data_IF_402367259629
#
_entry.id   IF_402367259629
#
_cell.length_a   1.000
_cell.length_b   1.000
_cell.length_c   1.000
_cell.angle_alpha   90.00
_cell.angle_beta   90.00
_cell.angle_gamma   90.00
#
_symmetry.space_group_name_H-M   'P 1'
#
loop_
_entity.id
_entity.type
_entity.pdbx_description
1 polymer ?
#
# COMPACT_ATOMS: atom_id res chain seq x y z
N UNK A 1 36.33 32.63 -43.93
CA UNK A 1 35.81 31.88 -45.18
C UNK A 1 36.88 30.58 -45.01
N UNK A 2 36.85 29.37 -44.60
CA UNK A 2 35.49 28.57 -44.43
C UNK A 2 35.88 27.44 -43.43
N UNK A 3 35.29 26.98 -42.91
CA UNK A 3 34.88 26.68 -41.65
C UNK A 3 35.60 25.00 -41.08
N UNK A 4 35.52 24.61 -40.09
CA UNK A 4 35.10 23.42 -39.67
C UNK A 4 36.34 21.90 -39.87
N UNK A 5 36.60 21.34 -38.42
CA UNK A 5 36.88 20.03 -38.55
C UNK A 5 36.94 19.87 -37.06
N UNK A 6 36.48 18.76 -36.03
CA UNK A 6 35.50 18.21 -35.89
C UNK A 6 35.34 17.80 -34.12
N UNK A 7 33.92 17.73 -33.71
CA UNK A 7 33.37 17.72 -32.57
C UNK A 7 33.44 16.15 -32.80
N UNK A 8 34.72 14.90 -31.84
CA UNK A 8 33.68 13.90 -31.00
C UNK A 8 34.13 13.74 -30.06
N UNK A 9 32.81 13.88 -29.06
CA UNK A 9 32.88 13.10 -28.07
C UNK A 9 32.35 11.59 -28.30
N UNK A 10 33.22 10.48 -28.17
CA UNK A 10 32.54 9.34 -28.24
C UNK A 10 31.48 8.66 -27.43
N UNK A 11 30.36 8.68 -28.11
CA UNK A 11 28.92 7.69 -27.33
C UNK A 11 29.59 6.53 -27.09
N UNK A 12 29.47 6.74 -25.40
CA UNK A 12 29.88 5.61 -24.76
C UNK A 12 28.42 4.71 -25.14
N UNK A 13 28.42 3.47 -25.55
CA UNK A 13 27.03 2.64 -25.57
C UNK A 13 26.34 2.26 -24.40
N UNK A 14 24.91 3.31 -23.72
CA UNK A 14 24.44 3.27 -22.93
C UNK A 14 24.24 1.69 -21.97
N UNK A 15 24.89 0.93 -20.98
CA UNK A 15 24.34 -0.38 -20.43
C UNK A 15 22.43 -0.34 -20.77
N UNK A 16 22.06 -1.18 -21.09
CA UNK A 16 20.29 -1.23 -20.62
C UNK A 16 20.16 -1.38 -19.09
N UNK A 17 19.46 -0.31 -18.83
CA UNK A 17 19.56 -0.81 -17.09
C UNK A 17 19.13 -2.82 -16.80
N UNK A 18 19.72 -2.75 -16.04
CA UNK A 18 18.79 -4.28 -16.06
C UNK A 18 17.32 -4.40 -15.86
N UNK A 19 16.60 -4.93 -16.33
CA UNK A 19 15.30 -4.83 -16.16
C UNK A 19 15.26 -5.61 -14.40
N UNK A 20 13.88 -4.97 -14.12
CA UNK A 20 13.53 -5.43 -12.67
C UNK A 20 13.43 -6.70 -12.53
N UNK A 21 14.24 -7.50 -11.35
CA UNK A 21 14.13 -8.80 -11.52
C UNK A 21 12.50 -8.95 -11.06
N UNK A 22 12.07 -9.91 -11.61
CA UNK A 22 10.63 -9.91 -11.03
C UNK A 22 10.25 -10.37 -9.70
N UNK A 23 9.78 -9.72 -9.03
CA UNK A 23 9.36 -9.45 -6.82
C UNK A 23 8.63 -11.40 -6.87
N UNK A 24 9.37 -11.93 -6.44
CA UNK A 24 9.44 -12.93 -5.54
C UNK A 24 7.76 -12.66 -4.71
N UNK A 25 6.77 -13.73 -4.84
CA UNK A 25 5.34 -13.37 -4.22
C UNK A 25 5.53 -13.52 -3.17
N UNK A 26 5.63 -12.40 -1.86
CA UNK A 26 5.74 -12.72 -0.39
C UNK A 26 4.48 -12.94 -0.02
N UNK A 27 4.64 -14.55 0.42
CA UNK A 27 3.96 -15.31 1.16
C UNK A 27 3.46 -14.77 2.26
N UNK A 28 2.29 -14.25 2.97
CA UNK A 28 2.19 -13.73 4.16
C UNK A 28 0.73 -14.32 4.64
N UNK A 29 0.41 -14.80 5.51
CA UNK A 29 -0.65 -15.19 6.59
C UNK A 29 -1.45 -13.49 6.37
N UNK A 30 -2.67 -13.66 5.57
CA UNK A 30 -3.75 -12.86 6.60
C UNK A 30 -4.12 -12.44 7.52
N UNK A 31 -4.02 -11.02 8.63
CA UNK A 31 -4.54 -10.96 9.47
C UNK A 31 -5.88 -11.82 10.14
N UNK A 32 -6.11 -11.41 10.97
CA UNK A 32 -7.29 -12.28 11.45
C UNK A 32 -8.76 -11.23 11.51
N UNK A 33 -9.79 -11.74 10.97
CA UNK A 33 -11.12 -11.19 10.97
C UNK A 33 -11.38 -10.35 12.43
N UNK A 34 -11.56 -8.79 12.60
CA UNK A 34 -12.21 -8.50 13.75
C UNK A 34 -13.20 -8.12 13.95
N UNK A 35 -14.33 -8.75 14.52
CA UNK A 35 -15.53 -8.69 14.94
C UNK A 35 -16.04 -7.77 16.24
N UNK A 36 -15.08 -6.27 16.11
CA UNK A 36 -15.23 -5.39 17.65
C UNK A 36 -15.01 -5.76 18.94
N UNK A 37 -14.06 -7.38 19.23
CA UNK A 37 -13.54 -7.24 20.32
C UNK A 37 -12.22 -6.82 20.93
N UNK A 38 -12.74 -5.62 21.35
CA UNK A 38 -11.11 -4.43 22.11
C UNK A 38 -10.21 -5.07 22.70
N UNK A 39 -10.72 -6.58 23.41
CA UNK A 39 -9.10 -6.85 23.92
C UNK A 39 -8.21 -7.54 22.84
N UNK A 40 -8.43 -7.82 21.40
CA UNK A 40 -7.98 -8.45 20.31
C UNK A 40 -7.80 -7.34 19.50
N UNK A 41 -7.98 -5.94 19.44
CA UNK A 41 -8.07 -5.51 18.81
C UNK A 41 -6.62 -4.54 18.63
N UNK A 42 -5.91 -4.65 20.14
CA UNK A 42 -4.01 -4.10 19.46
C UNK A 42 -3.36 -5.31 18.75
N UNK A 43 -3.79 -6.75 19.17
CA UNK A 43 -2.89 -7.57 17.94
C UNK A 43 -3.65 -7.33 16.92
N UNK A 44 -4.81 -7.20 16.19
CA UNK A 44 -5.53 -7.08 14.85
C UNK A 44 -5.20 -6.05 13.95
N UNK A 45 -4.41 -4.73 14.79
CA UNK A 45 -4.06 -3.29 14.38
C UNK A 45 -2.71 -3.76 14.09
N UNK A 46 -1.86 -4.44 14.85
CA UNK A 46 -0.35 -5.14 15.11
C UNK A 46 -0.19 -5.47 13.83
N UNK A 47 -1.29 -6.42 13.22
CA UNK A 47 -0.99 -7.47 11.76
C UNK A 47 -1.42 -6.78 10.77
N UNK A 48 -2.37 -5.91 10.88
CA UNK A 48 -3.40 -5.02 9.58
C UNK A 48 -1.11 -3.80 9.33
N UNK A 49 -0.85 -3.37 10.64
CA UNK A 49 0.22 -2.56 9.99
C UNK A 49 1.78 -3.34 9.28
N UNK A 50 1.66 -4.41 10.10
CA UNK A 50 3.12 -5.00 9.67
C UNK A 50 2.47 -5.82 8.06
N UNK A 51 1.26 -6.15 7.80
CA UNK A 51 1.40 -6.66 6.53
C UNK A 51 0.95 -5.54 5.22
N UNK A 52 0.67 -4.35 6.04
CA UNK A 52 0.84 -3.30 5.12
C UNK A 52 2.62 -2.62 5.13
N UNK A 53 3.27 -3.03 6.04
CA UNK A 53 4.33 -2.36 6.18
C UNK A 53 5.06 -2.82 5.08
N UNK A 54 4.70 -4.55 4.98
CA UNK A 54 5.55 -5.29 4.10
C UNK A 54 5.10 -5.49 2.51
N UNK A 55 4.30 -4.60 2.22
CA UNK A 55 3.89 -4.26 1.18
C UNK A 55 3.26 -3.32 0.63
N UNK A 56 4.43 -1.89 0.70
CA UNK A 56 3.87 -0.88 0.46
C UNK A 56 3.14 -0.64 -0.37
N UNK A 57 4.27 -1.06 -1.77
CA UNK A 57 3.42 -0.85 -2.94
C UNK A 57 2.15 -1.47 -3.30
N UNK A 58 1.29 -2.04 -2.20
CA UNK A 58 -0.12 -2.47 -2.62
C UNK A 58 -1.10 -1.54 -1.64
N UNK A 59 -0.45 -0.52 -1.04
CA UNK A 59 -0.91 0.52 -0.25
C UNK A 59 -0.53 1.90 -0.91
N UNK A 60 -0.65 2.37 -1.56
CA UNK A 60 -0.01 3.85 -2.22
C UNK A 60 -0.44 4.66 -1.62
N UNK A 61 -1.68 4.64 -1.34
CA UNK A 61 -2.88 5.71 -0.05
C UNK A 61 -3.36 5.77 0.74
N UNK A 62 -4.02 6.35 1.90
CA UNK A 62 -4.65 5.96 2.86
C UNK A 62 -5.69 4.99 2.40
N UNK A 63 -6.36 5.69 1.60
CA UNK A 63 -7.60 5.13 1.43
C UNK A 63 -7.35 3.22 1.12
N UNK A 64 -6.17 2.65 0.43
CA UNK A 64 -6.43 1.72 0.50
C UNK A 64 -5.74 0.79 1.92
N UNK A 65 -5.02 1.51 2.79
CA UNK A 65 -5.22 1.04 3.95
C UNK A 65 -5.78 0.75 5.05
N UNK A 66 -7.26 2.12 4.34
CA UNK A 66 -8.62 1.48 5.45
C UNK A 66 -9.00 0.63 4.73
N UNK A 67 -9.49 0.71 3.31
CA UNK A 67 -10.24 -0.14 2.90
C UNK A 67 -9.64 -2.23 3.38
N UNK A 68 -8.45 -1.76 3.69
CA UNK A 68 -7.86 -3.43 3.91
C UNK A 68 -8.23 -3.50 5.18
N UNK A 69 -8.18 -2.61 6.11
CA UNK A 69 -8.83 -2.89 7.27
C UNK A 69 -10.30 -3.26 7.17
N UNK A 70 -10.59 -2.16 6.22
CA UNK A 70 -12.51 -2.99 6.20
C UNK A 70 -12.67 -4.48 6.22
N UNK A 71 -11.59 -4.87 5.25
CA UNK A 71 -12.26 -5.96 4.44
C UNK A 71 -12.06 -7.29 5.66
N UNK A 72 -11.31 -6.86 6.41
CA UNK A 72 -11.20 -7.30 8.17
C UNK A 72 -11.89 -7.12 8.91
N UNK A 73 -12.82 -6.66 8.96
CA UNK A 73 -14.00 -6.50 9.55
C UNK A 73 -15.07 -7.33 9.73
N UNK A 74 -15.60 -7.53 10.30
CA UNK A 74 -16.99 -8.72 10.70
C UNK A 74 -17.63 -8.74 12.04
N UNK A 75 -19.20 -8.93 12.42
CA UNK A 75 -20.00 -8.87 13.30
C UNK A 75 -20.41 -7.07 13.18
N UNK A 76 -20.22 -6.88 14.27
CA UNK A 76 -20.20 -5.56 15.34
C UNK A 76 -19.50 -4.40 14.08
N UNK A 77 -17.96 -4.88 14.16
CA UNK A 77 -17.13 -3.78 13.46
C UNK A 77 -17.61 -3.41 11.96
N UNK A 78 -18.30 -4.59 10.94
CA UNK A 78 -18.88 -4.24 9.92
C UNK A 78 -19.95 -3.16 9.59
N UNK A 79 -20.41 -3.65 11.27
CA UNK A 79 -21.64 -2.84 11.15
C UNK A 79 -21.23 -1.62 11.40
N UNK A 80 -20.09 -0.94 11.75
CA UNK A 80 -19.96 0.21 12.58
C UNK A 80 -18.87 1.09 11.11
N UNK A 81 -18.36 0.14 10.21
CA UNK A 81 -17.84 0.69 8.99
C UNK A 81 -19.16 1.05 8.36
N UNK A 82 -19.93 0.13 7.87
CA UNK A 82 -21.17 0.68 6.47
C UNK A 82 -21.56 1.84 6.50
N UNK A 83 -22.09 2.86 7.32
CA UNK A 83 -22.53 4.09 7.34
C UNK A 83 -21.18 4.94 6.88
N UNK A 84 -19.97 4.78 7.26
CA UNK A 84 -19.01 5.24 6.57
C UNK A 84 -18.45 5.20 4.95
N UNK A 85 -18.83 3.75 4.54
CA UNK A 85 -18.67 3.26 3.15
C UNK A 85 -20.15 3.83 2.52
N UNK A 86 -21.17 4.21 2.61
CA UNK A 86 -22.34 4.47 2.66
C UNK A 86 -22.39 6.06 1.69
N UNK A 87 -21.79 6.35 2.55
CA UNK A 87 -21.46 7.99 2.57
C UNK A 87 -20.40 8.59 2.52
N UNK A 88 -20.05 7.93 1.96
CA UNK A 88 -18.36 8.23 1.05
C UNK A 88 -17.54 9.22 2.34
N UNK A 89 -17.31 8.84 3.71
CA UNK A 89 -17.05 9.89 4.72
C UNK A 89 -15.38 10.02 4.38
N UNK A 90 -14.62 11.38 5.24
CA UNK A 90 -13.73 11.51 4.69
C UNK A 90 -12.86 10.65 5.30
N UNK A 91 -13.19 9.68 6.11
CA UNK A 91 -12.42 9.00 7.01
C UNK A 91 -12.03 8.04 6.27
N UNK A 92 -12.48 7.30 5.40
CA UNK A 92 -11.92 6.22 4.83
C UNK A 92 -10.76 6.59 3.78
N UNK A 93 -10.69 8.10 3.77
CA UNK A 93 -9.34 8.87 3.31
C UNK A 93 -7.91 8.96 4.04
N UNK A 94 -8.05 8.63 5.41
CA UNK A 94 -7.09 9.20 6.14
C UNK A 94 -6.85 8.46 7.45
N UNK A 95 -5.48 7.25 6.93
CA UNK A 95 -5.50 5.96 7.90
C UNK A 95 -5.54 6.45 9.50
N UNK A 96 -4.64 7.50 9.36
CA UNK A 96 -4.30 7.70 11.26
C UNK A 96 -5.59 7.92 11.62
N UNK A 97 -6.59 9.07 10.96
CA UNK A 97 -7.70 9.00 11.91
C UNK A 97 -8.71 8.03 12.13
N UNK A 98 -8.54 6.86 11.10
CA UNK A 98 -9.63 5.45 10.82
C UNK A 98 -9.20 4.73 12.31
N UNK A 99 -7.61 4.92 12.83
CA UNK A 99 -6.59 3.76 13.58
C UNK A 99 -7.09 4.32 14.99
#
# INVERSE_FOLDING_TARGET
MITQLQTQIAAFPAVPAPLPAPRQPRIMALPDKFNGDIKKFPAFLGQCRLFISLRPEDFPHDQDKVGFIISLLSGAAAQWATPLMTTNSPLLQDFRGFC
#
